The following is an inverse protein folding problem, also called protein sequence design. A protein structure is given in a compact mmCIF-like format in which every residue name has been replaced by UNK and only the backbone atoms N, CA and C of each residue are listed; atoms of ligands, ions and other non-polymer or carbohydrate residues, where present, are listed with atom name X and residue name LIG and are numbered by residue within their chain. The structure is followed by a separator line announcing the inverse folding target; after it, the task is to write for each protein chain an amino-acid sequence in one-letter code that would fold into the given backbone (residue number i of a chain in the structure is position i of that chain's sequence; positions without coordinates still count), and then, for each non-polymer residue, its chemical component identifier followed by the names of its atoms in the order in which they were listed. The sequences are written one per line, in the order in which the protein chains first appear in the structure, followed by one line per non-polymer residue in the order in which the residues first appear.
data_IF_579308549761
#
_entry.id   IF_579308549761
#
_cell.length_a   1.000
_cell.length_b   1.000
_cell.length_c   1.000
_cell.angle_alpha   90.00
_cell.angle_beta   90.00
_cell.angle_gamma   90.00
#
_symmetry.space_group_name_H-M   'P 1'
#
loop_
_entity.id
_entity.type
_entity.pdbx_description
1 polymer ?
#
# COMPACT_ATOMS: atom_id res chain seq x y z
N UNK A 1 -11.61 -22.71 -16.52
CA UNK A 1 -11.70 -20.90 -15.66
C UNK A 1 -10.66 -21.10 -14.34
N UNK A 2 -10.08 -19.62 -14.97
CA UNK A 2 -8.74 -19.45 -13.68
C UNK A 2 -9.20 -18.63 -13.19
N UNK A 3 -9.29 -18.96 -11.85
CA UNK A 3 -9.51 -18.28 -10.47
C UNK A 3 -8.54 -17.04 -10.72
N UNK A 4 -9.26 -15.66 -10.51
CA UNK A 4 -8.08 -14.93 -10.89
C UNK A 4 -8.17 -14.81 -9.19
N UNK A 5 -6.92 -14.70 -8.80
CA UNK A 5 -6.56 -14.09 -7.71
C UNK A 5 -7.30 -12.92 -7.02
N UNK A 6 -7.25 -12.83 -5.96
CA UNK A 6 -7.64 -11.19 -4.96
C UNK A 6 -7.10 -10.48 -5.69
N UNK A 7 -5.74 -9.96 -5.91
CA UNK A 7 -5.26 -9.20 -6.30
C UNK A 7 -5.18 -8.76 -7.81
N UNK A 8 -5.70 -9.55 -8.96
CA UNK A 8 -6.03 -9.38 -10.34
C UNK A 8 -7.31 -8.76 -10.66
N UNK A 9 -8.55 -9.44 -9.27
CA UNK A 9 -9.30 -8.93 -9.46
C UNK A 9 -9.08 -7.30 -9.12
N UNK A 10 -8.69 -7.19 -8.02
CA UNK A 10 -8.46 -5.20 -7.44
C UNK A 10 -7.63 -4.04 -8.86
N UNK A 11 -7.03 -5.17 -9.62
CA UNK A 11 -5.88 -4.13 -10.31
C UNK A 11 -6.83 -4.08 -11.52
N UNK A 12 -7.64 -5.11 -12.08
CA UNK A 12 -9.03 -5.13 -13.12
C UNK A 12 -9.97 -3.84 -12.42
N UNK A 13 -10.20 -3.57 -11.07
CA UNK A 13 -11.53 -2.40 -10.72
C UNK A 13 -10.44 -0.83 -11.22
N UNK A 14 -8.88 -1.03 -10.58
CA UNK A 14 -8.25 0.25 -10.48
C UNK A 14 -7.98 0.39 -12.46
N UNK A 15 -8.00 -0.61 -12.84
CA UNK A 15 -8.04 -0.16 -14.91
C UNK A 15 -9.10 0.13 -14.88
N UNK A 16 -10.64 -0.16 -14.55
CA UNK A 16 -11.55 0.80 -14.63
C UNK A 16 -11.71 2.30 -14.08
N UNK A 17 -10.66 2.83 -13.35
CA UNK A 17 -11.22 3.91 -13.05
C UNK A 17 -11.78 4.00 -11.44
N UNK A 18 -12.25 2.64 -10.70
CA UNK A 18 -12.43 2.55 -9.46
C UNK A 18 -11.51 2.72 -7.94
N UNK A 19 -12.00 3.08 -6.96
CA UNK A 19 -10.56 3.41 -6.13
C UNK A 19 -10.87 2.39 -5.15
N UNK A 20 -9.76 1.76 -5.09
CA UNK A 20 -9.66 0.59 -3.81
C UNK A 20 -8.77 1.21 -2.79
N UNK A 21 -9.33 0.16 -1.60
CA UNK A 21 -8.50 0.97 -0.35
C UNK A 21 -8.19 -0.66 0.05
N UNK A 22 -6.82 -0.72 0.61
CA UNK A 22 -6.49 -2.23 1.33
C UNK A 22 -5.98 -1.63 2.32
N UNK A 23 -5.84 -2.12 3.16
CA UNK A 23 -5.05 -2.38 4.46
C UNK A 23 -4.69 -3.87 4.50
N UNK A 24 -2.93 -3.17 4.93
CA UNK A 24 -1.96 -4.39 5.17
C UNK A 24 -1.25 -3.77 6.69
N UNK A 25 -0.30 -4.94 7.38
CA UNK A 25 0.29 -4.28 7.92
C UNK A 25 2.06 -4.69 7.39
N UNK A 26 1.81 -5.93 6.33
CA UNK A 26 2.83 -6.06 5.51
C UNK A 26 2.84 -4.83 4.03
N UNK A 27 4.12 -4.06 4.82
CA UNK A 27 4.38 -2.82 3.45
C UNK A 27 4.74 -3.53 2.02
N UNK A 28 5.13 -4.49 2.03
CA UNK A 28 5.84 -5.54 0.46
C UNK A 28 4.56 -5.56 0.00
N UNK A 29 3.77 -5.85 0.60
CA UNK A 29 2.15 -6.45 0.17
C UNK A 29 1.21 -5.07 -0.50
N UNK A 30 1.53 -4.13 -0.21
CA UNK A 30 0.94 -2.76 -0.35
C UNK A 30 1.96 -1.42 -1.45
N UNK A 31 3.22 -2.16 -1.10
CA UNK A 31 3.94 -1.04 -2.20
C UNK A 31 3.68 -1.54 -3.58
N UNK A 32 3.38 -2.72 -3.86
CA UNK A 32 2.82 -3.21 -5.67
C UNK A 32 2.01 -2.82 -6.20
N UNK A 33 1.07 -2.51 -5.05
CA UNK A 33 -0.32 -2.79 -5.53
C UNK A 33 -0.64 -1.47 -5.58
N UNK A 34 -0.57 -0.11 -4.80
CA UNK A 34 -1.24 1.45 -4.87
C UNK A 34 0.02 2.29 -5.03
N UNK A 35 -0.73 3.49 -5.34
CA UNK A 35 0.29 4.57 -6.14
C UNK A 35 0.13 5.88 -4.53
N UNK A 36 -0.39 5.45 -3.48
CA UNK A 36 -0.75 6.20 -2.41
C UNK A 36 -0.66 5.71 -1.19
N UNK A 37 -0.29 5.85 -0.49
CA UNK A 37 -0.08 5.06 1.19
C UNK A 37 -0.65 6.28 2.43
N UNK A 38 -0.82 5.14 3.53
CA UNK A 38 -1.78 6.26 4.48
C UNK A 38 -1.43 5.91 5.53
N UNK A 39 -0.82 6.14 6.49
CA UNK A 39 -0.43 5.50 8.18
C UNK A 39 -1.26 5.78 8.95
N UNK A 40 -1.48 4.86 9.70
CA UNK A 40 -2.36 5.12 10.75
C UNK A 40 -2.16 4.64 12.25
N UNK A 41 -1.65 5.20 13.21
CA UNK A 41 -0.73 5.05 14.31
C UNK A 41 -1.97 5.42 15.42
N UNK A 42 -2.29 4.46 16.17
CA UNK A 42 -3.16 4.78 17.78
C UNK A 42 -4.12 5.19 17.10
N UNK A 43 -4.94 5.31 15.98
CA UNK A 43 -6.55 5.71 15.82
C UNK A 43 -6.19 7.13 14.49
N UNK A 44 -4.64 7.74 14.81
CA UNK A 44 -4.67 8.67 13.96
C UNK A 44 -3.70 8.70 12.74
N UNK A 45 -4.24 9.49 11.89
CA UNK A 45 -3.56 9.36 10.47
C UNK A 45 -2.21 10.34 10.80
N UNK A 46 -1.69 9.99 10.50
CA UNK A 46 0.35 9.96 10.85
C UNK A 46 0.70 10.53 9.74
N UNK A 47 0.24 9.82 8.12
CA UNK A 47 0.77 10.48 7.08
C UNK A 47 0.17 10.57 6.05
N UNK A 48 0.32 11.35 4.85
CA UNK A 48 -0.24 10.98 3.40
C UNK A 48 1.25 11.45 3.10
N UNK A 49 1.28 9.62 2.05
CA UNK A 49 2.55 10.08 1.05
C UNK A 49 2.05 10.09 -0.30
N UNK A 50 2.11 11.42 -1.19
CA UNK A 50 2.16 10.86 -2.51
C UNK A 50 3.46 10.66 -2.99
N UNK A 51 4.13 9.25 -3.19
CA UNK A 51 5.20 8.57 -3.83
C UNK A 51 5.25 7.62 -4.40
N UNK A 52 6.34 7.22 -5.25
CA UNK A 52 5.91 5.65 -5.63
C UNK A 52 6.54 4.71 -4.78
N UNK A 53 6.06 3.64 -4.84
CA UNK A 53 5.84 2.93 -3.72
C UNK A 53 6.95 1.96 -3.58
N UNK A 54 7.95 2.14 -4.06
CA UNK A 54 8.92 2.02 -3.83
C UNK A 54 10.07 3.03 -3.11
N UNK A 55 10.30 3.92 -3.26
CA UNK A 55 10.36 5.12 -2.55
C UNK A 55 9.91 5.15 -1.44
N UNK A 56 8.71 4.90 -1.01
CA UNK A 56 8.09 4.71 0.31
C UNK A 56 8.27 3.78 1.22
N UNK A 57 8.39 2.39 0.47
CA UNK A 57 9.04 0.95 1.17
C UNK A 57 10.53 1.17 1.79
N UNK A 58 11.27 2.35 1.42
CA UNK A 58 12.62 2.41 2.20
C UNK A 58 12.47 3.60 2.65
N UNK A 59 11.48 4.70 3.06
CA UNK A 59 11.47 5.55 3.81
C UNK A 59 10.71 5.22 4.96
N UNK A 60 10.18 4.41 5.17
CA UNK A 60 9.28 3.57 6.32
C UNK A 60 10.73 2.82 7.03
N UNK A 61 11.23 1.92 6.19
CA UNK A 61 12.03 0.99 6.80
C UNK A 61 12.85 1.59 7.37
N UNK A 62 13.52 2.91 6.64
CA UNK A 62 14.57 3.69 7.24
C UNK A 62 13.65 4.76 8.95
N UNK A 63 12.63 5.18 9.07
CA UNK A 63 11.83 5.41 10.25
C UNK A 63 11.30 4.48 11.21
N UNK A 64 10.75 3.64 10.90
CA UNK A 64 10.60 2.42 11.91
C UNK A 64 10.82 1.43 11.59
N UNK A 65 12.03 0.62 11.35
CA UNK A 65 12.57 -0.45 10.97
C UNK A 65 14.09 -0.53 11.51
N UNK A 66 14.39 0.82 11.43
CA UNK A 66 15.98 0.92 11.71
C UNK A 66 16.14 1.64 13.25
N UNK A 67 15.31 0.54 14.02
CA UNK A 67 15.03 1.10 15.58
C UNK A 67 15.18 0.11 16.17
N UNK A 68 16.93 -1.30 15.76
CA UNK A 68 17.37 -2.26 16.48
C UNK A 68 18.42 -2.19 16.44
#
# INVERSE_FOLDING_TARGET
GKRKTSCDAMRSEVARGRSVLISSHLLDDLADLTNSFYFIEAGALVEKIKSSSQTLKQEYLDTYERGE
#
